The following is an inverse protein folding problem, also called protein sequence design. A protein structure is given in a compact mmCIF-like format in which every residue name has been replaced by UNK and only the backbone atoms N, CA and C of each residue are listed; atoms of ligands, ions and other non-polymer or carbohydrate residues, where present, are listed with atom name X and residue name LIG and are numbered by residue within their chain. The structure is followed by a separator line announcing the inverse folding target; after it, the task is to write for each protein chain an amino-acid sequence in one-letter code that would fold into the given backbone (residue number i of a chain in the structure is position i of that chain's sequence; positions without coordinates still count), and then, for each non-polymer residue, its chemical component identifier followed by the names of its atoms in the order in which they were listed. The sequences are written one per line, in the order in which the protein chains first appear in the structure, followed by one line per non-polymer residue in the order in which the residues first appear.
data_IF_689474922037
#
_entry.id   IF_689474922037
#
_cell.length_a   1.000
_cell.length_b   1.000
_cell.length_c   1.000
_cell.angle_alpha   90.00
_cell.angle_beta   90.00
_cell.angle_gamma   90.00
#
_symmetry.space_group_name_H-M   'P 1'
#
loop_
_entity.id
_entity.type
_entity.pdbx_description
1 polymer ?
#
# COMPACT_ATOMS: atom_id res chain seq x y z
N UNK A 1 1.76 -25.62 -7.97
CA UNK A 1 1.01 -23.83 -8.50
C UNK A 1 0.12 -23.76 -7.46
N UNK A 2 0.10 -22.15 -7.89
CA UNK A 2 -0.48 -21.66 -6.22
C UNK A 2 -2.12 -22.34 -6.47
N UNK A 3 -2.84 -22.02 -4.99
CA UNK A 3 -3.81 -22.85 -4.84
C UNK A 3 -4.80 -21.72 -5.31
N UNK A 4 -5.56 -21.75 -6.81
CA UNK A 4 -6.66 -21.03 -6.52
C UNK A 4 -7.42 -20.11 -5.63
N UNK A 5 -7.32 -19.20 -5.27
CA UNK A 5 -8.38 -18.39 -4.86
C UNK A 5 -10.29 -18.81 -4.75
N UNK A 6 -10.64 -19.13 -3.76
CA UNK A 6 -12.04 -20.15 -4.24
C UNK A 6 -12.75 -18.99 -2.93
N UNK A 7 -12.30 -18.50 -2.10
CA UNK A 7 -12.87 -16.83 -1.59
C UNK A 7 -13.52 -15.92 -1.89
N UNK A 8 -15.07 -15.60 -1.09
CA UNK A 8 -15.93 -14.48 -1.84
C UNK A 8 -14.98 -13.23 -0.95
N UNK A 9 -14.86 -12.59 -1.57
CA UNK A 9 -13.68 -10.90 -1.00
C UNK A 9 -14.77 -10.16 -1.22
N UNK A 10 -15.03 -9.33 -0.14
CA UNK A 10 -15.90 -7.61 -0.44
C UNK A 10 -15.08 -7.20 0.21
N UNK A 11 -15.19 -6.12 -0.52
CA UNK A 11 -14.01 -4.80 -0.57
C UNK A 11 -15.45 -3.55 0.18
N UNK A 12 -15.08 -3.33 1.31
CA UNK A 12 -15.80 -1.91 1.90
C UNK A 12 -14.96 -0.77 1.76
N UNK A 13 -15.38 -0.21 0.79
CA UNK A 13 -15.08 1.25 -0.35
C UNK A 13 -14.41 0.87 -1.62
N UNK A 14 -14.68 1.19 -2.63
CA UNK A 14 -13.90 1.06 -4.12
C UNK A 14 -12.93 2.09 -4.57
N UNK A 15 -12.13 2.73 -3.79
CA UNK A 15 -11.60 4.11 -4.38
C UNK A 15 -10.09 3.38 -5.14
N UNK A 16 -9.01 4.12 -5.17
CA UNK A 16 -8.04 3.22 -5.85
C UNK A 16 -7.36 2.39 -5.81
N UNK A 17 -7.42 2.46 -4.02
CA UNK A 17 -6.46 0.95 -3.93
C UNK A 17 -7.41 -0.24 -3.38
N UNK A 18 -8.63 0.08 -3.36
CA UNK A 18 -9.26 -0.89 -3.27
C UNK A 18 -9.64 -1.84 -5.38
N UNK A 19 -9.39 -1.03 -6.41
CA UNK A 19 -9.62 -0.66 -7.34
C UNK A 19 -8.60 -1.76 -7.80
N UNK A 20 -7.23 -1.34 -7.78
CA UNK A 20 -5.71 -1.80 -7.63
C UNK A 20 -5.85 -3.42 -7.33
N UNK A 21 -6.28 -3.52 -5.91
CA UNK A 21 -6.26 -5.12 -5.60
C UNK A 21 -7.13 -6.19 -6.20
N UNK A 22 -8.33 -5.70 -6.90
CA UNK A 22 -9.36 -6.08 -7.55
C UNK A 22 -9.03 -6.47 -8.65
N UNK A 23 -8.05 -5.26 -9.69
CA UNK A 23 -7.80 -5.22 -10.58
C UNK A 23 -6.24 -6.15 -10.73
N UNK A 24 -5.79 -6.79 -9.67
CA UNK A 24 -4.50 -7.36 -10.04
C UNK A 24 -5.33 -8.71 -9.62
N UNK A 25 -6.05 -9.32 -8.52
CA UNK A 25 -6.78 -10.35 -8.72
C UNK A 25 -7.58 -10.95 -9.61
N UNK A 26 -8.29 -9.99 -10.48
CA UNK A 26 -8.93 -10.20 -11.40
C UNK A 26 -7.29 -11.27 -12.64
N UNK A 27 -6.64 -10.15 -12.77
CA UNK A 27 -5.38 -10.83 -13.77
C UNK A 27 -4.77 -11.79 -13.17
N UNK A 28 -5.20 -11.78 -11.84
CA UNK A 28 -4.18 -13.59 -12.08
C UNK A 28 -5.68 -14.86 -11.78
N UNK A 29 -7.22 -14.37 -12.46
CA UNK A 29 -8.04 -15.70 -13.31
C UNK A 29 -8.98 -15.43 -11.50
N UNK A 30 -8.93 -14.49 -10.85
CA UNK A 30 -9.76 -14.47 -9.88
C UNK A 30 -11.51 -14.02 -10.42
N UNK A 31 -12.59 -14.88 -10.21
CA UNK A 31 -13.85 -14.42 -11.01
C UNK A 31 -14.28 -13.43 -10.56
N UNK A 32 -14.95 -12.42 -11.60
CA UNK A 32 -16.05 -11.50 -10.73
C UNK A 32 -16.74 -11.97 -9.87
N UNK A 33 -17.49 -12.91 -10.29
CA UNK A 33 -18.65 -13.56 -9.57
C UNK A 33 -18.40 -13.66 -7.70
N UNK A 34 -17.01 -13.84 -7.41
CA UNK A 34 -16.28 -13.70 -6.06
C UNK A 34 -15.84 -12.56 -5.31
N UNK A 35 -16.07 -11.32 -6.28
CA UNK A 35 -15.55 -9.99 -5.77
C UNK A 35 -17.48 -9.20 -5.61
N UNK A 36 -17.07 -8.49 -4.37
CA UNK A 36 -18.55 -8.09 -4.16
C UNK A 36 -17.94 -6.66 -3.16
N UNK A 37 -18.50 -5.59 -4.10
CA UNK A 37 -17.66 -4.10 -3.46
C UNK A 37 -19.26 -2.94 -3.01
N UNK A 38 -18.88 -2.65 -1.48
CA UNK A 38 -19.82 -1.39 -1.56
C UNK A 38 -18.73 -0.36 -1.01
N UNK A 39 -19.86 0.71 -2.04
CA UNK A 39 -19.54 1.86 -2.09
C UNK A 39 -20.52 3.09 -2.22
N UNK A 40 -20.45 4.06 -1.12
CA UNK A 40 -22.07 5.05 -1.30
C UNK A 40 -21.50 5.74 -2.79
N UNK A 41 -20.95 5.89 -3.83
CA UNK A 41 -20.24 6.79 -4.67
C UNK A 41 -20.72 5.89 -5.74
N UNK A 42 -22.01 6.12 -6.83
CA UNK A 42 -22.76 5.49 -7.48
C UNK A 42 -21.52 5.67 -8.82
N UNK A 43 -20.91 6.57 -8.78
CA UNK A 43 -19.86 6.64 -10.13
C UNK A 43 -18.67 5.45 -10.17
N UNK A 44 -18.11 5.34 -9.06
CA UNK A 44 -17.55 4.12 -8.44
C UNK A 44 -17.84 2.87 -9.07
N UNK A 45 -19.20 2.99 -8.18
CA UNK A 45 -20.00 1.29 -8.18
C UNK A 45 -20.25 0.99 -9.70
N UNK A 46 -20.47 2.20 -10.68
CA UNK A 46 -20.95 1.67 -12.00
C UNK A 46 -19.06 1.34 -12.63
N UNK A 47 -18.21 2.12 -12.06
CA UNK A 47 -16.93 1.73 -13.39
C UNK A 47 -16.57 0.56 -12.85
N UNK A 48 -16.73 -0.15 -11.85
CA UNK A 48 -16.88 -1.53 -11.29
C UNK A 48 -18.11 -2.71 -11.87
N UNK A 49 -19.21 -2.22 -11.85
CA UNK A 49 -20.17 -2.61 -12.68
C UNK A 49 -19.53 -3.31 -14.06
N UNK A 50 -19.26 -1.82 -14.97
CA UNK A 50 -18.49 -1.76 -16.20
C UNK A 50 -17.15 -3.28 -16.49
N UNK A 51 -16.76 -3.92 -15.28
CA UNK A 51 -15.74 -4.93 -15.07
C UNK A 51 -16.46 -5.92 -14.64
N UNK A 52 -17.90 -6.31 -14.46
CA UNK A 52 -18.33 -7.21 -14.30
C UNK A 52 -18.61 -7.79 -12.88
N UNK A 53 -18.03 -6.75 -11.85
CA UNK A 53 -18.07 -7.06 -11.06
C UNK A 53 -19.54 -6.37 -10.23
N UNK A 54 -19.80 -6.95 -8.99
CA UNK A 54 -21.01 -6.86 -7.84
C UNK A 54 -21.30 -5.70 -7.45
N UNK A 55 -21.87 -5.03 -7.24
CA UNK A 55 -21.60 -3.68 -6.41
C UNK A 55 -22.84 -3.12 -5.67
N UNK A 56 -22.65 -2.76 -4.35
CA UNK A 56 -24.15 -2.11 -3.61
C UNK A 56 -23.78 -1.08 -2.69
N UNK A 57 -24.49 0.02 -2.25
CA UNK A 57 -24.15 0.90 -1.39
C UNK A 57 -24.61 0.52 -0.22
N UNK A 58 -25.12 -0.70 -0.15
CA UNK A 58 -25.02 -0.85 1.80
C UNK A 58 -24.29 -2.02 2.06
N UNK A 59 -23.32 -1.77 2.77
CA UNK A 59 -22.93 -2.68 3.77
C UNK A 59 -22.76 -4.24 4.20
N UNK A 60 -24.10 -4.02 4.75
CA UNK A 60 -24.67 -5.27 5.34
C UNK A 60 -24.44 -6.03 4.22
N UNK A 61 -25.47 -5.88 3.37
CA UNK A 61 -25.81 -6.34 2.19
C UNK A 61 -24.31 -6.91 1.50
N UNK A 62 -23.62 -6.24 1.75
CA UNK A 62 -22.05 -6.84 0.65
C UNK A 62 -21.25 -7.69 1.36
N UNK A 63 -21.38 -7.90 2.89
CA UNK A 63 -20.71 -8.79 3.54
C UNK A 63 -21.77 -9.92 3.99
N UNK A 64 -22.49 -10.44 3.20
CA UNK A 64 -23.47 -11.55 3.92
C UNK A 64 -22.95 -12.56 3.27
N UNK A 65 -22.18 -12.75 1.95
CA UNK A 65 -21.41 -14.02 1.89
C UNK A 65 -19.99 -13.91 1.76
N UNK A 66 -19.08 -12.85 2.11
CA UNK A 66 -17.92 -12.93 2.25
C UNK A 66 -16.76 -13.79 2.90
N UNK A 67 -16.13 -14.30 2.82
CA UNK A 67 -15.32 -15.09 3.47
C UNK A 67 -14.37 -13.79 4.37
N UNK A 68 -13.77 -13.07 3.36
CA UNK A 68 -12.66 -12.25 3.34
C UNK A 68 -13.64 -10.57 3.63
N UNK A 69 -13.01 -9.88 3.82
CA UNK A 69 -13.50 -8.00 4.22
C UNK A 69 -12.70 -7.78 4.08
N UNK A 70 -12.57 -7.17 3.06
CA UNK A 70 -10.92 -5.80 2.84
C UNK A 70 -11.68 -4.41 3.39
N UNK A 71 -10.91 -3.63 4.08
CA UNK A 71 -11.77 -2.52 4.75
C UNK A 71 -10.62 -1.25 3.87
N UNK A 72 -11.33 -1.05 2.77
CA UNK A 72 -10.96 0.57 1.89
C UNK A 72 -11.12 2.03 2.11
N UNK A 73 -11.65 1.87 2.93
CA UNK A 73 -12.19 3.80 3.30
C UNK A 73 -11.61 4.49 4.10
N UNK A 74 -11.62 5.45 3.61
CA UNK A 74 -10.94 6.77 4.25
C UNK A 74 -10.57 6.62 5.68
N UNK A 75 -9.50 7.04 6.74
CA UNK A 75 -9.95 6.71 8.20
C UNK A 75 -11.02 7.81 8.75
N UNK A 76 -11.41 8.91 8.09
CA UNK A 76 -12.25 9.74 8.93
C UNK A 76 -13.72 9.67 8.97
N UNK A 77 -13.85 8.23 8.20
CA UNK A 77 -15.60 7.69 8.14
C UNK A 77 -15.17 6.34 8.51
N UNK A 78 -14.49 5.84 9.09
CA UNK A 78 -13.53 4.78 10.17
C UNK A 78 -15.08 3.74 11.00
N UNK A 79 -15.04 4.90 11.64
CA UNK A 79 -16.07 4.64 13.13
C UNK A 79 -17.75 4.37 12.29
N UNK A 80 -18.37 5.50 11.25
CA UNK A 80 -19.64 5.35 10.93
C UNK A 80 -20.09 4.13 10.37
N UNK A 81 -18.56 3.42 9.47
CA UNK A 81 -18.79 2.57 8.55
C UNK A 81 -18.72 1.25 9.51
N UNK A 82 -17.73 1.35 10.55
CA UNK A 82 -17.83 -0.03 10.91
C UNK A 82 -18.92 0.04 12.44
N UNK A 83 -19.33 1.20 12.37
CA UNK A 83 -20.12 0.58 13.89
C UNK A 83 -21.15 -0.25 13.82
N UNK A 84 -22.01 -0.51 12.02
CA UNK A 84 -23.16 -0.79 11.58
C UNK A 84 -23.11 -2.36 11.64
N UNK A 85 -21.60 -2.51 11.31
CA UNK A 85 -21.38 -4.20 10.65
C UNK A 85 -21.02 -4.60 12.28
N UNK A 86 -21.10 -4.23 13.46
CA UNK A 86 -20.24 -4.83 14.65
C UNK A 86 -21.26 -5.78 15.46
N UNK A 87 -20.58 -7.17 15.35
CA UNK A 87 -20.94 -8.42 15.45
C UNK A 87 -20.86 -9.06 14.54
N UNK A 88 -21.07 -8.56 12.97
CA UNK A 88 -21.45 -9.24 12.06
C UNK A 88 -19.76 -9.70 11.62
N UNK A 89 -19.13 -9.20 11.72
CA UNK A 89 -17.85 -9.75 11.23
C UNK A 89 -16.91 -10.87 11.87
N UNK A 90 -17.76 -11.58 12.93
CA UNK A 90 -17.03 -12.43 14.03
C UNK A 90 -15.99 -13.71 13.29
N UNK A 91 -17.07 -14.22 11.99
CA UNK A 91 -16.09 -15.43 11.43
C UNK A 91 -15.93 -14.77 10.32
N UNK A 92 -15.34 -13.81 9.95
CA UNK A 92 -15.22 -12.86 8.85
C UNK A 92 -13.17 -12.84 9.19
N UNK A 93 -12.48 -12.93 7.74
CA UNK A 93 -11.06 -12.41 8.01
C UNK A 93 -11.51 -11.61 7.25
N UNK A 94 -11.23 -10.22 8.19
CA UNK A 94 -10.88 -8.69 8.52
C UNK A 94 -9.45 -8.32 7.75
N UNK A 95 -9.42 -7.89 6.40
CA UNK A 95 -8.14 -6.96 6.16
C UNK A 95 -8.30 -5.77 5.91
N UNK A 96 -7.34 -4.89 6.80
CA UNK A 96 -7.52 -3.27 6.89
C UNK A 96 -6.26 -3.27 5.60
N UNK A 97 -6.76 -2.01 4.87
CA UNK A 97 -5.99 -1.13 4.11
C UNK A 97 -5.80 0.09 5.02
N UNK A 98 -6.55 0.29 6.08
CA UNK A 98 -6.38 2.04 6.19
C UNK A 98 -5.49 2.57 6.88
N UNK A 99 -5.14 3.56 6.56
CA UNK A 99 -3.62 4.27 7.14
C UNK A 99 -4.37 4.78 8.43
N UNK A 100 -3.54 4.45 9.17
CA UNK A 100 -3.42 4.90 11.13
C UNK A 100 -4.43 4.16 11.77
N UNK A 101 -5.28 3.07 11.09
CA UNK A 101 -6.47 2.40 11.72
C UNK A 101 -5.82 1.10 12.17
N UNK A 102 -5.42 1.12 13.42
CA UNK A 102 -4.81 -0.43 14.15
C UNK A 102 -5.61 -1.28 14.64
N UNK A 103 -5.16 -2.50 14.75
CA UNK A 103 -6.01 -3.66 14.96
C UNK A 103 -7.07 -3.08 16.26
N UNK A 104 -6.48 -3.17 17.19
CA UNK A 104 -7.28 -2.58 18.41
C UNK A 104 -8.77 -1.51 18.14
N UNK A 105 -8.31 -0.36 17.50
CA UNK A 105 -9.26 0.63 16.50
C UNK A 105 -10.15 -0.45 16.18
N UNK A 106 -9.97 -1.54 15.18
CA UNK A 106 -11.31 -1.55 14.59
C UNK A 106 -11.60 -2.63 14.82
N UNK A 107 -11.01 -3.69 16.03
CA UNK A 107 -11.95 -4.59 16.69
C UNK A 107 -12.89 -3.92 17.77
N UNK A 108 -12.70 -3.11 18.39
CA UNK A 108 -13.19 -1.81 19.29
C UNK A 108 -14.53 -1.74 18.49
N UNK A 109 -14.33 -1.01 17.56
CA UNK A 109 -15.71 -1.03 16.72
C UNK A 109 -16.27 -2.52 16.21
N UNK A 110 -15.90 -3.19 15.30
CA UNK A 110 -16.91 -3.79 15.07
C UNK A 110 -16.94 -5.02 16.10
N UNK A 111 -16.70 -4.86 17.48
CA UNK A 111 -17.42 -6.10 18.60
C UNK A 111 -16.51 -6.92 18.79
N UNK A 112 -15.24 -6.99 18.37
CA UNK A 112 -14.00 -8.20 18.85
C UNK A 112 -14.18 -9.27 18.24
N UNK A 113 -14.09 -8.90 16.84
CA UNK A 113 -13.44 -9.66 15.70
C UNK A 113 -11.82 -9.81 15.76
N UNK A 114 -11.41 -11.24 15.78
CA UNK A 114 -9.93 -11.65 16.45
C UNK A 114 -9.04 -11.65 15.32
N UNK A 115 -9.73 -12.06 13.96
CA UNK A 115 -9.51 -12.12 12.80
C UNK A 115 -8.92 -11.27 11.80
N UNK A 116 -7.89 -10.15 11.82
CA UNK A 116 -7.70 -9.02 11.43
C UNK A 116 -6.77 -8.69 11.24
N UNK A 117 -6.33 -8.57 10.27
CA UNK A 117 -4.69 -8.05 9.78
C UNK A 117 -4.53 -6.73 8.90
N UNK A 118 -3.50 -6.21 9.51
CA UNK A 118 -3.24 -4.61 9.46
C UNK A 118 -2.15 -4.79 7.69
N UNK A 119 -2.95 -4.17 6.75
CA UNK A 119 -1.75 -4.34 5.66
C UNK A 119 -1.46 -2.54 5.35
N UNK A 120 -0.18 -2.00 5.23
CA UNK A 120 0.21 -0.86 4.77
C UNK A 120 0.54 -1.01 3.06
N UNK A 121 -0.35 -0.75 1.88
CA UNK A 121 -0.07 -0.84 0.51
C UNK A 121 0.45 0.59 -0.10
N UNK A 122 0.86 0.69 -0.79
CA UNK A 122 1.40 2.11 -1.61
C UNK A 122 1.05 1.80 -3.28
N UNK A 123 0.86 3.11 -3.83
CA UNK A 123 0.15 3.32 -4.77
C UNK A 123 0.77 2.47 -6.49
N UNK A 124 1.99 2.25 -6.11
CA UNK A 124 2.49 1.27 -7.35
C UNK A 124 1.66 -0.04 -7.32
N UNK A 125 1.06 -0.20 -6.41
CA UNK A 125 -0.19 -1.58 -6.62
C UNK A 125 -0.68 -1.11 -7.93
N UNK A 126 -0.94 0.14 -8.43
CA UNK A 126 -1.91 -0.10 -9.42
C UNK A 126 -1.27 -0.47 -10.92
N UNK A 127 -0.22 -0.56 -10.78
CA UNK A 127 0.68 -1.33 -12.17
C UNK A 127 1.20 -2.47 -11.25
N UNK A 128 1.01 -3.35 -10.08
CA UNK A 128 1.43 -4.45 -9.45
C UNK A 128 3.15 -4.29 -9.71
N UNK A 129 3.35 -3.23 -8.64
CA UNK A 129 4.69 -3.30 -8.31
C UNK A 129 4.74 -2.47 -6.80
N UNK A 130 3.41 -2.93 -6.31
CA UNK A 130 3.78 -2.41 -4.94
C UNK A 130 4.12 -2.85 -4.02
N UNK A 131 3.94 -2.35 -2.93
CA UNK A 131 5.02 -2.96 -1.61
C UNK A 131 4.29 -3.20 -0.18
N UNK A 132 3.80 -3.68 0.52
CA UNK A 132 2.66 -4.36 1.50
C UNK A 132 3.36 -5.01 2.26
N UNK A 133 3.32 -4.07 3.24
CA UNK A 133 3.71 -4.39 4.63
C UNK A 133 2.74 -4.83 5.42
N UNK A 134 2.73 -6.30 6.29
CA UNK A 134 1.59 -6.53 7.23
C UNK A 134 1.74 -6.88 8.17
N UNK A 135 0.44 -6.68 9.19
CA UNK A 135 0.66 -7.40 10.61
C UNK A 135 -0.36 -8.11 10.31
N UNK A 136 -0.87 -8.83 11.63
CA UNK A 136 -2.02 -9.75 11.93
C UNK A 136 -2.28 -9.62 13.45
N UNK A 137 -3.44 -9.75 14.17
CA UNK A 137 -3.52 -10.05 15.24
C UNK A 137 -3.12 -11.81 15.38
N UNK A 138 -3.10 -12.15 16.89
CA UNK A 138 -2.44 -13.24 17.22
C UNK A 138 -3.63 -14.41 17.01
N UNK A 139 -5.13 -14.46 16.51
CA UNK A 139 -5.63 -15.23 16.03
C UNK A 139 -5.95 -15.30 14.66
N UNK A 140 -4.77 -14.69 14.11
CA UNK A 140 -4.57 -14.93 12.57
C UNK A 140 -3.69 -16.20 12.45
N UNK A 141 -4.53 -17.27 11.76
CA UNK A 141 -3.99 -18.68 11.67
C UNK A 141 -3.41 -18.20 10.65
N UNK A 142 -2.12 -19.95 9.81
CA UNK A 142 -1.64 -19.73 8.61
C UNK A 142 -2.11 -19.91 8.17
N UNK A 143 -3.54 -20.61 7.75
CA UNK A 143 -4.19 -20.68 6.46
C UNK A 143 -5.13 -19.05 6.03
N UNK A 144 -4.92 -17.99 7.01
CA UNK A 144 -5.29 -16.69 6.82
C UNK A 144 -4.04 -16.02 6.16
N UNK A 145 -3.31 -16.12 6.97
CA UNK A 145 -1.62 -15.32 6.55
C UNK A 145 -1.61 -15.93 4.88
N UNK A 146 -1.98 -17.66 4.72
CA UNK A 146 -1.02 -17.30 3.47
C UNK A 146 -2.12 -17.20 2.35
N UNK A 147 -4.18 -16.84 2.33
CA UNK A 147 -4.98 -16.04 1.74
C UNK A 147 -4.64 -14.89 1.60
N UNK A 148 -4.23 -14.13 3.10
CA UNK A 148 -3.55 -12.73 2.77
C UNK A 148 -2.64 -12.29 2.09
N UNK A 149 -1.49 -13.02 2.20
CA UNK A 149 -0.38 -13.22 1.22
C UNK A 149 -0.85 -13.41 0.01
N UNK A 150 -1.87 -14.33 -0.54
CA UNK A 150 -1.76 -14.61 -1.71
C UNK A 150 -3.42 -13.08 -2.85
N UNK A 151 -3.71 -13.18 -2.51
CA UNK A 151 -4.84 -11.79 -2.38
C UNK A 151 -3.80 -10.51 -2.50
N UNK A 152 -2.93 -9.74 -1.60
CA UNK A 152 -2.37 -8.94 -2.00
C UNK A 152 -0.79 -8.86 -3.09
N UNK A 153 -0.06 -10.49 -3.01
CA UNK A 153 0.44 -10.81 -3.48
C UNK A 153 0.18 -10.28 -5.41
N UNK A 154 -1.50 -10.17 -5.78
CA UNK A 154 -1.91 -10.12 -7.14
C UNK A 154 -1.16 -8.49 -7.15
N UNK A 155 -0.91 -7.73 -6.14
CA UNK A 155 -0.45 -6.41 -6.84
C UNK A 155 1.24 -6.11 -6.09
N UNK A 156 1.56 -6.91 -5.77
CA UNK A 156 3.58 -6.78 -5.48
C UNK A 156 3.64 -7.53 -4.60
N UNK A 157 4.97 -7.10 -3.95
CA UNK A 157 5.87 -7.76 -3.03
C UNK A 157 4.40 -7.83 -1.60
N UNK A 158 4.75 -8.54 -0.81
CA UNK A 158 4.29 -8.77 0.26
C UNK A 158 5.02 -9.15 1.55
N UNK A 159 5.30 -8.71 2.95
CA UNK A 159 6.36 -8.78 3.55
C UNK A 159 5.82 -8.61 5.28
N UNK A 160 5.38 -9.58 5.86
CA UNK A 160 5.04 -9.94 6.78
C UNK A 160 5.95 -9.01 8.42
N UNK A 161 5.42 -8.74 8.97
CA UNK A 161 6.29 -7.71 10.17
C UNK A 161 6.30 -9.04 11.58
N UNK A 162 6.73 -8.28 12.34
CA UNK A 162 6.89 -9.07 13.76
C UNK A 162 5.81 -7.98 14.99
N UNK A 163 5.91 -7.36 14.52
CA UNK A 163 5.07 -6.03 15.55
C UNK A 163 4.07 -5.25 14.63
N UNK A 164 3.12 -4.76 15.52
CA UNK A 164 2.10 -3.74 14.60
C UNK A 164 2.95 -2.56 14.28
N UNK A 165 4.06 -2.11 15.42
CA UNK A 165 4.90 -0.74 15.48
C UNK A 165 5.17 -0.34 14.12
N UNK A 166 5.65 -1.74 13.62
CA UNK A 166 6.62 -1.63 12.42
C UNK A 166 5.54 -1.19 11.05
N UNK A 167 4.13 -1.25 10.95
CA UNK A 167 3.47 -0.33 10.09
C UNK A 167 3.84 1.10 10.22
N UNK A 168 4.47 1.48 11.12
CA UNK A 168 4.70 3.09 10.85
C UNK A 168 5.98 3.49 10.12
N UNK A 169 6.77 2.96 10.37
CA UNK A 169 8.33 2.75 9.85
C UNK A 169 7.88 1.96 8.16
N UNK A 170 7.04 1.01 7.68
CA UNK A 170 6.46 0.68 6.55
C UNK A 170 5.95 1.85 5.94
N UNK A 171 4.91 2.89 6.52
CA UNK A 171 4.29 3.99 5.79
C UNK A 171 5.22 5.15 5.88
N UNK A 172 6.52 4.82 6.31
CA UNK A 172 7.21 6.19 5.84
C UNK A 172 8.44 5.82 4.63
N UNK A 173 8.59 4.24 4.74
CA UNK A 173 9.77 3.77 3.86
C UNK A 173 9.05 3.72 2.59
N UNK A 174 7.30 2.85 2.46
CA UNK A 174 7.17 2.41 1.03
C UNK A 174 5.56 3.00 0.87
N UNK A 175 4.97 3.45 1.98
CA UNK A 175 3.66 4.32 1.98
C UNK A 175 3.97 5.32 1.32
N UNK A 176 5.05 6.37 2.09
CA UNK A 176 5.12 7.50 1.42
C UNK A 176 6.25 7.44 0.46
N UNK A 177 6.78 6.48 0.08
CA UNK A 177 7.79 6.40 -0.25
C UNK A 177 8.01 6.98 -1.98
N UNK A 178 6.83 6.55 -2.52
CA UNK A 178 6.43 6.61 -4.12
C UNK A 178 6.59 8.42 -4.57
N UNK A 179 6.11 8.94 -3.50
CA UNK A 179 6.47 10.94 -3.43
C UNK A 179 7.99 11.17 -3.15
N UNK A 180 8.69 10.18 -2.44
CA UNK A 180 10.20 10.78 -3.11
C UNK A 180 10.79 10.40 -3.75
N UNK A 181 10.32 9.48 -4.80
CA UNK A 181 10.88 9.07 -5.98
C UNK A 181 10.28 10.05 -6.72
N UNK A 182 9.40 10.41 -6.65
CA UNK A 182 8.81 11.77 -7.77
C UNK A 182 9.41 12.62 -7.49
N UNK A 183 9.45 13.24 -6.56
CA UNK A 183 10.04 14.55 -5.99
C UNK A 183 11.91 14.31 -6.32
N UNK A 184 12.55 13.40 -6.61
CA UNK A 184 13.36 13.03 -7.07
C UNK A 184 13.55 13.06 -8.78
N UNK A 185 12.51 12.71 -9.29
CA UNK A 185 12.23 12.74 -10.78
C UNK A 185 12.36 14.17 -11.28
N UNK A 186 11.25 14.67 -10.61
CA UNK A 186 11.16 15.73 -11.06
C UNK A 186 12.30 16.43 -11.00
N UNK A 187 12.98 17.11 -9.99
CA UNK A 187 14.18 17.28 -9.51
C UNK A 187 15.19 17.44 -10.91
N UNK A 188 15.25 15.92 -10.90
CA UNK A 188 16.49 15.21 -12.22
C UNK A 188 16.10 16.16 -13.30
N UNK A 189 14.36 15.77 -13.56
CA UNK A 189 13.96 16.71 -15.09
C UNK A 189 14.24 17.66 -15.41
N UNK A 190 14.16 18.77 -14.16
CA UNK A 190 14.62 20.54 -13.94
C UNK A 190 15.83 20.72 -14.43
N UNK A 191 16.69 20.16 -13.31
CA UNK A 191 18.13 19.95 -13.92
C UNK A 191 18.50 19.59 -15.35
N UNK A 192 18.18 18.36 -15.63
CA UNK A 192 18.39 18.24 -17.42
C UNK A 192 18.06 19.48 -18.18
N UNK A 193 16.45 19.68 -18.21
CA UNK A 193 16.22 20.73 -18.99
C UNK A 193 17.46 22.13 -18.64
N UNK A 194 17.78 22.60 -17.36
CA UNK A 194 18.49 23.36 -16.97
C UNK A 194 20.01 23.28 -17.97
N UNK A 195 20.51 21.86 -18.07
CA UNK A 195 21.39 21.61 -18.71
C UNK A 195 21.93 21.51 -20.28
N UNK A 196 20.87 22.17 -20.74
CA UNK A 196 20.23 21.75 -22.26
C UNK A 196 19.18 21.03 -23.18
N UNK A 197 19.19 20.01 -22.20
CA UNK A 197 18.07 18.94 -22.62
C UNK A 197 16.69 19.65 -23.19
N UNK A 198 16.21 18.76 -24.25
CA UNK A 198 14.55 19.07 -23.96
C UNK A 198 13.92 18.23 -23.08
N UNK A 199 12.81 19.05 -22.91
CA UNK A 199 11.81 17.97 -21.47
C UNK A 199 11.51 17.19 -21.45
N UNK A 200 10.96 16.57 -23.24
CA UNK A 200 10.48 15.29 -23.18
C UNK A 200 11.81 14.67 -23.31
N UNK A 201 12.79 14.77 -23.44
CA UNK A 201 14.54 13.82 -23.46
C UNK A 201 14.39 13.60 -22.13
N UNK A 202 15.02 14.93 -21.13
CA UNK A 202 15.26 14.29 -19.66
C UNK A 202 13.91 14.01 -18.61
N UNK A 203 12.73 13.78 -19.38
CA UNK A 203 12.13 13.14 -18.54
C UNK A 203 12.32 11.32 -19.16
N UNK A 204 12.20 11.21 -20.69
CA UNK A 204 12.59 9.94 -20.89
C UNK A 204 13.93 9.24 -20.00
N UNK A 205 15.12 9.65 -20.18
CA UNK A 205 16.06 9.64 -19.63
C UNK A 205 15.92 9.44 -18.10
N UNK A 206 14.90 10.07 -17.57
CA UNK A 206 14.89 9.95 -16.06
C UNK A 206 14.36 9.37 -15.83
N UNK A 207 13.13 8.56 -16.26
CA UNK A 207 12.65 7.71 -15.85
C UNK A 207 13.18 6.77 -15.84
N UNK A 208 13.64 6.11 -17.25
CA UNK A 208 13.88 4.79 -17.65
C UNK A 208 15.13 4.61 -16.80
N UNK A 209 15.80 5.71 -16.45
CA UNK A 209 16.60 5.43 -15.89
C UNK A 209 16.63 5.40 -13.92
N UNK A 210 15.18 5.78 -13.44
CA UNK A 210 15.11 4.92 -12.28
C UNK A 210 14.60 3.72 -12.43
N UNK A 211 13.72 3.37 -13.47
CA UNK A 211 13.14 2.13 -13.63
C UNK A 211 14.56 1.29 -13.39
N UNK A 212 15.37 1.74 -14.32
CA UNK A 212 16.46 0.29 -14.63
C UNK A 212 17.60 0.15 -13.42
N UNK A 213 17.85 1.14 -12.37
CA UNK A 213 18.19 1.26 -11.44
C UNK A 213 17.69 0.81 -10.21
N UNK A 214 16.39 0.85 -9.89
CA UNK A 214 15.47 -0.34 -9.44
C UNK A 214 15.52 -1.94 -9.66
N UNK A 215 15.11 -1.72 -10.99
CA UNK A 215 15.41 -3.65 -11.66
C UNK A 215 16.33 -3.97 -10.88
N UNK A 216 17.94 -3.34 -11.24
CA UNK A 216 19.36 -3.92 -11.03
C UNK A 216 18.98 -4.18 -9.45
N UNK A 217 18.79 -3.14 -8.81
CA UNK A 217 18.78 -3.62 -7.01
C UNK A 217 18.36 -4.37 -6.58
N UNK A 218 16.74 -4.92 -7.26
CA UNK A 218 16.29 -6.21 -7.05
C UNK A 218 16.64 -7.43 -7.66
N UNK A 219 17.00 -7.58 -8.58
CA UNK A 219 17.36 -8.64 -9.10
C UNK A 219 19.14 -8.96 -8.91
N UNK A 220 19.88 -7.98 -8.62
CA UNK A 220 21.54 -8.32 -7.92
C UNK A 220 21.37 -8.52 -6.79
N UNK A 221 22.73 -9.37 -6.09
CA UNK A 221 22.87 -10.29 -4.87
C UNK A 221 23.80 -8.91 -4.48
N UNK A 222 24.03 -7.62 -4.95
CA UNK A 222 25.11 -6.76 -4.17
C UNK A 222 23.51 -5.49 -3.80
N UNK A 223 24.26 -5.04 -2.39
CA UNK A 223 23.68 -4.19 -1.93
C UNK A 223 23.70 -2.56 -2.72
N UNK A 224 22.03 -1.87 -2.56
CA UNK A 224 22.50 -0.69 -3.06
C UNK A 224 23.94 0.29 -2.87
N UNK A 225 24.36 0.24 -1.80
CA UNK A 225 26.29 0.71 -1.61
C UNK A 225 26.88 -0.02 -2.55
N UNK A 226 27.09 -0.93 -2.64
CA UNK A 226 27.91 -1.82 -3.72
C UNK A 226 27.63 -1.14 -5.22
N UNK A 227 26.36 -1.30 -5.71
CA UNK A 227 25.91 -1.00 -6.82
C UNK A 227 26.09 0.35 -7.08
N UNK A 228 25.95 0.84 -6.33
CA UNK A 228 26.80 2.56 -6.04
C UNK A 228 28.03 2.88 -6.46
N UNK A 229 28.97 2.17 -6.18
CA UNK A 229 30.29 2.20 -5.99
C UNK A 229 30.57 1.48 -7.34
N UNK A 230 29.86 0.33 -7.86
CA UNK A 230 30.54 -0.10 -8.94
C UNK A 230 30.51 0.72 -10.11
N UNK A 231 29.14 1.96 -9.78
CA UNK A 231 29.13 2.49 -10.93
C UNK A 231 29.69 4.12 -11.10
N UNK A 232 31.04 3.90 -9.92
CA UNK A 232 31.49 5.57 -9.56
C UNK A 232 33.15 5.23 -10.13
N UNK A 233 33.43 5.79 -10.72
CA UNK A 233 35.05 5.38 -11.45
C UNK A 233 35.45 6.65 -10.25
N UNK A 234 36.83 6.62 -10.35
CA UNK A 234 37.49 7.61 -9.66
C UNK A 234 37.74 8.49 -10.43
N UNK A 235 37.68 9.81 -10.24
CA UNK A 235 37.70 11.21 -10.70
C UNK A 235 36.37 11.86 -11.71
N UNK A 236 35.63 10.29 -11.72
CA UNK A 236 34.57 10.43 -13.00
C UNK A 236 33.57 11.48 -12.36
N UNK A 237 32.80 11.65 -13.41
CA UNK A 237 30.82 12.44 -13.40
C UNK A 237 30.35 12.06 -12.07
N UNK A 238 30.00 10.99 -11.90
CA UNK A 238 29.54 10.16 -10.65
C UNK A 238 29.50 10.21 -9.39
N UNK A 239 31.39 10.42 -9.59
CA UNK A 239 32.21 10.64 -8.04
C UNK A 239 31.34 12.00 -7.74
N UNK A 240 31.89 12.95 -9.33
CA UNK A 240 31.70 14.51 -8.60
C UNK A 240 30.30 15.07 -8.18
N UNK A 241 29.25 14.48 -8.91
CA UNK A 241 27.96 14.32 -8.15
C UNK A 241 27.36 14.03 -6.86
N UNK A 242 28.34 12.69 -6.62
CA UNK A 242 27.89 12.26 -4.84
C UNK A 242 28.52 13.43 -3.83
N UNK A 243 29.68 13.77 -4.34
CA UNK A 243 30.84 14.62 -3.65
C UNK A 243 29.51 15.93 -3.14
N UNK A 244 28.64 16.49 -4.15
CA UNK A 244 28.00 17.58 -4.26
C UNK A 244 26.97 17.21 -3.34
N UNK A 245 26.21 15.97 -3.12
CA UNK A 245 25.16 15.07 -2.57
C UNK A 245 25.94 15.02 -0.82
N UNK A 246 26.86 14.60 -0.84
CA UNK A 246 27.73 14.39 0.48
C UNK A 246 27.88 15.60 1.34
N UNK A 247 28.21 16.68 0.73
CA UNK A 247 28.27 18.15 1.38
C UNK A 247 26.88 18.48 1.46
N UNK A 248 25.67 18.17 0.54
CA UNK A 248 24.74 18.41 1.03
C UNK A 248 23.62 17.59 1.91
N UNK A 249 24.39 16.86 2.94
CA UNK A 249 24.01 16.06 3.79
C UNK A 249 22.38 15.33 3.84
N UNK A 250 22.72 15.03 2.34
CA UNK A 250 21.10 14.11 1.19
C UNK A 250 20.26 12.42 2.41
N UNK A 251 21.65 12.03 2.80
CA UNK A 251 21.29 10.82 3.71
C UNK A 251 20.84 11.28 5.26
N UNK A 252 21.36 12.35 5.30
CA UNK A 252 20.55 12.78 6.47
C UNK A 252 19.20 13.45 6.52
N UNK A 253 19.26 14.20 5.46
CA UNK A 253 17.69 14.90 4.83
C UNK A 253 16.71 13.86 4.57
N UNK A 254 17.40 12.61 4.00
CA UNK A 254 16.20 11.23 4.00
C UNK A 254 15.79 11.17 5.47
N UNK A 255 16.80 10.79 6.00
CA UNK A 255 16.55 10.13 7.45
C UNK A 255 15.46 10.83 8.36
N UNK A 256 15.97 12.23 8.09
CA UNK A 256 15.33 13.49 8.68
C UNK A 256 13.81 13.33 8.23
N UNK A 257 13.37 13.21 6.84
CA UNK A 257 11.74 13.14 5.94
C UNK A 257 11.25 11.76 6.79
N UNK A 258 12.02 10.78 6.68
CA UNK A 258 11.12 9.38 6.93
C UNK A 258 11.03 9.37 8.09
N UNK A 259 11.95 10.08 9.44
CA UNK A 259 11.02 10.11 11.02
C UNK A 259 10.24 10.89 11.12
N UNK A 260 10.27 12.02 10.17
CA UNK A 260 8.92 13.11 10.39
C UNK A 260 7.88 12.10 9.70
N UNK A 261 7.77 11.04 9.04
CA UNK A 261 6.27 10.51 8.27
C UNK A 261 6.27 9.63 9.24
N UNK A 262 7.02 8.96 9.83
CA UNK A 262 7.24 7.85 10.91
C UNK A 262 6.32 8.74 11.84
N UNK A 263 6.54 9.80 12.46
CA UNK A 263 5.99 10.22 13.73
C UNK A 263 4.89 10.90 13.33
N UNK A 264 4.44 11.19 11.86
CA UNK A 264 3.14 11.69 11.49
C UNK A 264 2.11 10.63 11.36
N UNK A 265 2.66 9.61 11.06
CA UNK A 265 1.90 8.12 10.68
C UNK A 265 1.39 8.12 12.20
N UNK A 266 2.34 7.54 13.53
CA UNK A 266 2.17 7.41 14.75
C UNK A 266 0.80 8.79 15.41
N UNK A 267 0.89 9.83 14.70
CA UNK A 267 -0.22 10.63 15.11
C UNK A 267 -1.14 10.35 14.92
N UNK A 268 -1.41 10.05 13.49
CA UNK A 268 -3.10 9.95 12.71
C UNK A 268 -3.39 8.74 13.03
N UNK A 269 -2.56 7.43 13.54
CA UNK A 269 -3.06 6.36 14.45
C UNK A 269 -4.12 7.20 15.86
N UNK A 270 -3.10 7.58 16.71
CA UNK A 270 -3.75 8.54 17.95
C UNK A 270 -4.99 8.90 17.74
N UNK A 271 -4.76 9.94 16.60
CA UNK A 271 -5.99 10.77 16.30
C UNK A 271 -7.72 10.12 15.85
N UNK A 272 -7.31 8.99 15.03
CA UNK A 272 -7.85 8.07 14.90
C UNK A 272 -8.75 6.99 16.19
N UNK A 273 -7.97 6.78 17.00
CA UNK A 273 -8.43 6.04 17.88
C UNK A 273 -9.12 6.79 19.13
N UNK A 274 -8.66 8.20 19.74
CA UNK A 274 -9.23 9.07 20.21
C UNK A 274 -10.51 9.46 19.56
N UNK A 275 -10.77 9.44 18.32
CA UNK A 275 -11.96 10.01 17.77
C UNK A 275 -12.85 8.87 17.64
N UNK A 276 -12.69 7.17 17.30
CA UNK A 276 -13.21 6.34 17.73
C UNK A 276 -14.12 5.98 18.83
N UNK A 277 -13.07 6.41 19.99
CA UNK A 277 -13.44 6.24 21.37
C UNK A 277 -14.53 7.19 21.72
N UNK A 278 -14.76 8.23 21.01
CA UNK A 278 -16.10 9.68 21.45
C UNK A 278 -17.27 9.02 20.97
N UNK A 279 -17.62 8.11 20.06
CA UNK A 279 -18.57 7.66 19.62
C UNK A 279 -19.03 6.46 20.15
#
# INVERSE_FOLDING_TARGET
MATALNQNICFIGGGNMAQALIGGLLSRGLPTTRITVSDPVEQIRHVLEEKGIQTTADNLEAIKNADVVVLAVKPQVLATVLQPLKGLLSDKLVISIIAGAEIQTISDLIGGSQRIVRVMPNTPALVQTGAHGIYASEAVGKQDRELTSQILAATGLTIWLDNEAQIDAVTAVSGSGPAYFFYLMESMIRAGKNLGLEEKVATALTLQTALGAAQMAITSSNSPAELRKNVTSPNGTTQAALEVFDRAQISQNIQAALAAAQKRSQELAQELSDKTKSV
#
